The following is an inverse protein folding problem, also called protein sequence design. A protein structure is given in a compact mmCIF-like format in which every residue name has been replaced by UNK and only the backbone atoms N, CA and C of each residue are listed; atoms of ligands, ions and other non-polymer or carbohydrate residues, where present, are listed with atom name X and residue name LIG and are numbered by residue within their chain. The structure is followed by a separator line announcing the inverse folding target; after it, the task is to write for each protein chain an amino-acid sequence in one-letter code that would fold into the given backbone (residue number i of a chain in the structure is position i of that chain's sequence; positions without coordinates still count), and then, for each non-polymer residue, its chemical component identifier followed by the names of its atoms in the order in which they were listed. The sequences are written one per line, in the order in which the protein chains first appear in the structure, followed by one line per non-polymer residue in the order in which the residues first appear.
data_IF_284823807129
#
_entry.id   IF_284823807129
#
_cell.length_a   1.000
_cell.length_b   1.000
_cell.length_c   1.000
_cell.angle_alpha   90.00
_cell.angle_beta   90.00
_cell.angle_gamma   90.00
#
_symmetry.space_group_name_H-M   'P 1'
#
loop_
_entity.id
_entity.type
_entity.pdbx_description
1 polymer ?
#
# COMPACT_ATOMS: atom_id res chain seq x y z
N UNK A 1 20.20 0.30 12.80
CA UNK A 1 19.24 0.09 12.30
C UNK A 1 18.03 -0.43 13.71
N UNK A 2 17.31 0.42 14.07
CA UNK A 2 16.38 -0.19 15.14
C UNK A 2 15.50 -1.21 13.85
N UNK A 3 15.43 -2.48 14.07
CA UNK A 3 14.29 -3.17 13.51
C UNK A 3 13.00 -3.11 14.23
N UNK A 4 12.10 -2.23 14.28
CA UNK A 4 10.85 -2.25 14.82
C UNK A 4 9.84 -3.41 14.80
N UNK A 5 9.90 -4.31 15.37
CA UNK A 5 8.58 -5.12 15.49
C UNK A 5 7.49 -4.47 15.10
N UNK A 6 7.22 -5.36 13.84
CA UNK A 6 5.56 -4.62 13.79
C UNK A 6 4.59 -5.37 14.51
N UNK A 7 3.18 -4.84 14.82
CA UNK A 7 2.28 -5.38 15.51
C UNK A 7 1.97 -6.66 15.15
N UNK A 8 0.97 -7.53 15.91
CA UNK A 8 0.25 -8.34 14.84
C UNK A 8 -1.19 -8.33 15.97
N UNK A 9 -2.09 -8.16 15.18
CA UNK A 9 -3.28 -7.84 15.71
C UNK A 9 -4.40 -9.12 15.34
N UNK A 10 -4.41 -9.66 16.95
CA UNK A 10 -5.58 -11.30 16.79
C UNK A 10 -7.29 -10.80 16.98
N UNK A 11 -7.23 -11.32 15.43
CA UNK A 11 -9.20 -10.78 15.39
C UNK A 11 -10.03 -11.42 16.50
N UNK A 12 -9.52 -12.55 16.98
CA UNK A 12 -10.43 -13.14 17.62
C UNK A 12 -9.84 -12.46 19.43
N UNK A 13 -9.79 -11.47 19.61
CA UNK A 13 -9.16 -10.91 21.04
C UNK A 13 -10.47 -10.35 21.03
N UNK A 14 -10.48 -9.38 22.35
CA UNK A 14 -11.46 -8.79 22.64
C UNK A 14 -11.37 -7.21 21.62
N UNK A 15 -12.83 -6.84 21.73
CA UNK A 15 -13.23 -5.99 20.23
C UNK A 15 -12.44 -4.61 20.66
N UNK A 16 -12.29 -4.65 21.89
CA UNK A 16 -11.68 -3.08 22.52
C UNK A 16 -10.15 -3.14 22.30
N UNK A 17 -9.67 -4.51 22.17
CA UNK A 17 -7.97 -4.51 22.42
C UNK A 17 -7.90 -4.18 20.87
N UNK A 18 -8.51 -4.86 20.09
CA UNK A 18 -8.88 -4.85 18.54
C UNK A 18 -8.66 -3.33 18.06
N UNK A 19 -9.57 -2.40 18.74
CA UNK A 19 -9.41 -1.00 18.36
C UNK A 19 -8.59 -0.47 18.46
N UNK A 20 -7.52 -0.67 19.86
CA UNK A 20 -6.92 -0.06 20.93
C UNK A 20 -5.55 -0.07 19.81
N UNK A 21 -5.32 -1.44 19.89
CA UNK A 21 -3.56 -1.75 19.11
C UNK A 21 -3.89 -1.44 17.39
N UNK A 22 -5.40 -1.37 16.83
CA UNK A 22 -5.19 -0.91 15.56
C UNK A 22 -5.06 0.65 14.90
N UNK A 23 -5.81 1.56 16.02
CA UNK A 23 -5.25 2.55 16.74
C UNK A 23 -3.73 3.28 16.73
N UNK A 24 -3.48 2.60 17.48
CA UNK A 24 -1.77 2.76 18.20
C UNK A 24 -0.74 2.32 16.74
N UNK A 25 -1.38 0.69 16.04
CA UNK A 25 -0.58 0.41 14.50
C UNK A 25 -0.67 1.79 13.48
N UNK A 26 -1.64 1.80 13.59
CA UNK A 26 -2.26 3.02 12.63
C UNK A 26 -1.37 4.15 12.50
N UNK A 27 -1.66 4.79 13.86
CA UNK A 27 -0.77 6.24 14.30
C UNK A 27 0.87 6.08 14.63
N UNK A 28 1.71 4.87 14.63
CA UNK A 28 2.92 4.47 14.86
C UNK A 28 3.66 4.10 14.07
N UNK A 29 3.21 2.88 13.28
CA UNK A 29 4.07 1.79 12.76
C UNK A 29 3.26 2.09 11.38
N UNK A 30 2.12 2.90 10.76
CA UNK A 30 1.10 2.28 9.62
C UNK A 30 1.37 1.01 9.03
N UNK A 31 1.75 0.16 9.43
CA UNK A 31 1.76 -1.25 9.26
C UNK A 31 1.44 -2.41 10.05
N UNK A 32 1.01 -3.60 10.07
CA UNK A 32 0.84 -4.37 11.04
C UNK A 32 0.58 -5.77 10.12
N UNK A 33 0.95 -7.00 11.12
CA UNK A 33 0.34 -8.18 10.53
C UNK A 33 -1.29 -8.28 11.43
N UNK A 34 -2.06 -8.97 10.82
CA UNK A 34 -3.43 -9.68 11.04
C UNK A 34 -3.26 -11.27 11.46
N UNK A 35 -3.83 -11.64 12.49
CA UNK A 35 -4.22 -13.09 12.41
C UNK A 35 -5.23 -13.26 12.98
N UNK A 36 -5.71 -14.81 12.98
CA UNK A 36 -6.53 -15.31 12.84
C UNK A 36 -8.06 -14.57 11.88
N UNK A 37 -7.57 -14.18 10.76
CA UNK A 37 -8.79 -13.46 10.04
C UNK A 37 -9.58 -14.44 8.93
N UNK A 38 -9.48 -15.57 9.28
CA UNK A 38 -10.26 -16.79 8.49
C UNK A 38 -9.99 -16.99 7.00
N UNK A 39 -9.52 -16.51 6.69
CA UNK A 39 -8.66 -16.35 4.67
C UNK A 39 -7.77 -17.59 4.78
N UNK A 40 -7.59 -18.58 5.42
CA UNK A 40 -6.32 -19.44 5.08
C UNK A 40 -6.51 -20.69 3.71
N UNK A 41 -7.77 -20.62 4.19
CA UNK A 41 -7.83 -21.94 2.67
C UNK A 41 -7.78 -20.91 1.61
N UNK A 42 -8.66 -19.41 1.44
CA UNK A 42 -8.75 -18.96 0.64
C UNK A 42 -7.51 -18.14 -0.28
N UNK A 43 -6.81 -18.02 0.57
CA UNK A 43 -5.22 -17.64 0.56
C UNK A 43 -4.46 -18.45 -0.10
N UNK A 44 -4.58 -20.17 0.21
CA UNK A 44 -3.99 -21.35 -0.43
C UNK A 44 -4.35 -21.02 -1.95
N UNK A 45 -5.69 -21.03 -1.99
CA UNK A 45 -6.38 -21.34 -3.59
C UNK A 45 -6.01 -20.12 -4.25
N UNK A 46 -5.67 -18.85 -3.16
CA UNK A 46 -5.29 -17.61 -4.68
C UNK A 46 -4.04 -18.27 -5.17
N UNK A 47 -3.39 -18.46 -3.92
CA UNK A 47 -2.06 -18.93 -4.53
C UNK A 47 -1.62 -19.78 -5.25
N UNK A 48 -2.09 -21.13 -5.05
CA UNK A 48 -2.42 -21.82 -6.25
C UNK A 48 -2.56 -21.79 -7.53
N UNK A 49 -3.87 -20.70 -7.74
CA UNK A 49 -4.02 -20.30 -9.07
C UNK A 49 -3.12 -19.20 -9.78
N UNK A 50 -2.40 -18.26 -8.46
CA UNK A 50 -1.52 -17.57 -9.02
C UNK A 50 0.11 -17.88 -10.02
N UNK A 51 0.30 -19.57 -9.05
CA UNK A 51 1.17 -20.04 -9.35
C UNK A 51 0.90 -20.78 -10.94
N UNK A 52 -0.57 -21.12 -10.90
CA UNK A 52 -0.90 -22.09 -12.36
C UNK A 52 -0.71 -20.82 -13.81
N UNK A 53 -1.26 -19.70 -13.21
CA UNK A 53 -1.18 -18.68 -14.17
C UNK A 53 0.15 -18.23 -14.90
N UNK A 54 0.78 -18.14 -13.60
CA UNK A 54 2.32 -17.85 -14.08
C UNK A 54 3.03 -18.81 -14.51
N UNK A 55 2.95 -19.97 -14.55
CA UNK A 55 3.30 -21.14 -15.41
C UNK A 55 3.04 -21.72 -16.77
N UNK A 56 1.91 -20.62 -17.24
CA UNK A 56 1.57 -20.60 -18.01
C UNK A 56 2.74 -20.19 -19.55
N UNK A 57 2.60 -20.36 -20.93
CA UNK A 57 3.59 -20.31 -21.79
C UNK A 57 3.31 -18.69 -21.88
N UNK A 58 4.41 -18.02 -22.07
CA UNK A 58 4.81 -16.48 -22.38
C UNK A 58 3.52 -15.85 -23.58
N UNK A 59 3.04 -16.96 -24.34
CA UNK A 59 2.11 -16.44 -25.29
C UNK A 59 0.79 -16.26 -24.83
N UNK A 60 0.66 -17.39 -23.74
CA UNK A 60 -0.62 -17.48 -23.38
C UNK A 60 -1.03 -16.42 -22.30
N UNK A 61 0.48 -15.87 -22.04
CA UNK A 61 0.11 -14.67 -20.53
C UNK A 61 -0.28 -13.44 -20.98
N UNK A 62 -0.02 -13.10 -22.88
CA UNK A 62 -0.39 -11.89 -23.44
C UNK A 62 -0.96 -11.92 -23.83
N UNK A 63 -2.69 -13.10 -23.86
CA UNK A 63 -3.95 -13.08 -24.20
C UNK A 63 -4.31 -12.03 -23.13
N UNK A 64 -4.09 -11.92 -21.80
CA UNK A 64 -4.33 -11.08 -21.04
C UNK A 64 -3.94 -9.38 -20.49
N UNK A 65 -2.99 -9.28 -21.46
CA UNK A 65 -2.41 -7.67 -21.40
C UNK A 65 -3.52 -7.16 -21.30
N UNK A 66 -3.23 -5.45 -20.48
CA UNK A 66 -3.90 -4.75 -20.51
C UNK A 66 -4.29 -3.85 -21.72
N UNK A 67 -5.39 -3.46 -22.30
CA UNK A 67 -6.06 -2.43 -22.92
C UNK A 67 -5.53 -0.78 -22.84
N UNK A 68 -5.77 -0.27 -23.60
CA UNK A 68 -5.27 1.00 -23.69
C UNK A 68 -5.90 1.90 -22.58
N UNK A 69 -6.97 1.77 -22.24
CA UNK A 69 -8.08 2.01 -21.32
C UNK A 69 -8.21 1.72 -20.05
N UNK A 70 -7.44 0.40 -20.03
CA UNK A 70 -7.64 -0.77 -18.69
C UNK A 70 -6.42 -0.69 -17.72
N UNK A 71 -7.12 -0.12 -16.13
CA UNK A 71 -5.44 -0.84 -15.23
C UNK A 71 -5.42 -2.15 -14.94
N UNK A 72 -6.41 -3.72 -15.63
CA UNK A 72 -6.66 -4.63 -15.83
C UNK A 72 -5.80 -5.64 -16.33
N UNK A 73 -4.94 -6.70 -15.93
CA UNK A 73 -4.30 -7.40 -17.01
C UNK A 73 -3.19 -7.82 -16.76
N UNK A 74 -2.82 -8.87 -17.61
CA UNK A 74 -0.86 -9.07 -17.28
C UNK A 74 -0.41 -8.14 -17.70
N UNK A 75 1.08 -7.49 -16.84
CA UNK A 75 1.94 -7.14 -17.29
C UNK A 75 3.31 -8.00 -17.39
N UNK A 76 4.31 -7.88 -18.50
CA UNK A 76 5.22 -8.33 -18.71
C UNK A 76 6.51 -7.68 -17.77
N UNK A 77 7.38 -8.69 -17.14
CA UNK A 77 8.51 -8.32 -16.30
C UNK A 77 9.67 -7.23 -17.74
N UNK A 78 9.76 -6.25 -16.61
CA UNK A 78 10.64 -5.54 -17.84
C UNK A 78 10.06 -4.28 -18.63
N UNK A 79 8.31 -4.38 -18.70
CA UNK A 79 7.33 -3.35 -19.11
C UNK A 79 7.64 -1.96 -18.62
N UNK A 80 7.89 -1.82 -17.27
CA UNK A 80 7.98 -1.08 -16.76
C UNK A 80 9.72 -0.80 -15.79
N UNK A 81 9.51 0.61 -16.18
CA UNK A 81 11.73 0.94 -15.72
C UNK A 81 11.80 0.94 -14.01
N UNK A 82 12.24 -0.36 -13.67
CA UNK A 82 12.17 -0.22 -12.45
C UNK A 82 14.00 0.27 -12.52
N UNK A 83 13.95 1.14 -11.55
CA UNK A 83 15.36 1.63 -11.50
C UNK A 83 16.42 1.05 -11.26
N UNK A 84 16.68 0.94 -12.41
CA UNK A 84 18.08 -0.53 -12.99
C UNK A 84 19.17 0.20 -12.11
N UNK A 85 19.28 1.20 -11.93
CA UNK A 85 21.07 1.58 -10.97
C UNK A 85 20.97 1.01 -9.70
N UNK A 86 19.49 0.28 -9.03
CA UNK A 86 20.11 -0.72 -7.81
C UNK A 86 19.15 -2.22 -7.88
N UNK A 87 20.39 -3.01 -8.76
CA UNK A 87 20.11 -4.52 -8.83
C UNK A 87 19.49 -5.74 -7.88
N UNK A 88 19.61 -4.57 -7.04
CA UNK A 88 18.84 -5.42 -5.66
C UNK A 88 16.99 -4.94 -5.04
N UNK A 89 16.88 -4.18 -5.58
CA UNK A 89 15.38 -4.21 -5.81
C UNK A 89 14.21 -5.15 -6.56
N UNK A 90 13.39 -5.69 -6.05
CA UNK A 90 12.16 -6.33 -6.66
C UNK A 90 10.92 -5.37 -6.80
N UNK A 91 10.53 -4.56 -5.83
CA UNK A 91 10.28 -3.02 -6.04
C UNK A 91 10.62 -1.72 -5.67
N UNK A 92 10.24 -0.95 -5.54
CA UNK A 92 10.53 0.44 -5.78
C UNK A 92 10.22 1.15 -4.16
N UNK A 93 10.91 2.08 -3.41
CA UNK A 93 9.89 2.66 -1.99
C UNK A 93 9.30 3.75 -2.71
N UNK A 94 7.82 3.06 -1.92
CA UNK A 94 6.84 3.97 -2.36
C UNK A 94 5.55 3.98 -0.95
N UNK A 95 4.84 4.37 -1.17
CA UNK A 95 3.65 4.84 -0.32
C UNK A 95 2.48 4.07 -1.24
N UNK A 96 1.27 3.74 -0.61
CA UNK A 96 0.13 3.34 -1.30
C UNK A 96 -0.89 4.88 -1.70
N UNK A 97 -1.25 4.43 -2.47
CA UNK A 97 -2.41 5.76 -2.44
C UNK A 97 -3.66 5.76 -1.89
N UNK A 98 -3.99 4.58 -1.54
CA UNK A 98 -5.41 4.48 -1.83
C UNK A 98 -5.43 4.06 0.41
N UNK A 99 -6.90 4.16 0.51
CA UNK A 99 -7.29 3.50 2.27
C UNK A 99 -6.57 2.66 2.89
N UNK A 100 -6.44 1.49 2.22
CA UNK A 100 -5.74 0.68 2.94
C UNK A 100 -5.28 -0.80 2.18
N UNK A 101 -4.40 -1.50 1.93
CA UNK A 101 -3.58 -2.59 1.65
C UNK A 101 -3.81 -3.98 2.44
N UNK A 102 -4.39 -4.85 1.79
CA UNK A 102 -3.85 -6.42 2.16
C UNK A 102 -3.16 -6.90 1.72
N UNK A 103 -1.73 -7.43 2.40
CA UNK A 103 -0.93 -7.99 1.46
C UNK A 103 -0.53 -9.22 2.00
N UNK A 104 -0.96 -10.35 0.96
CA UNK A 104 -0.80 -11.49 1.13
C UNK A 104 0.83 -11.69 0.48
N UNK A 105 1.74 -12.31 1.73
CA UNK A 105 2.83 -12.90 0.77
C UNK A 105 2.76 -14.81 1.22
N UNK A 106 3.07 -15.18 -0.32
CA UNK A 106 3.64 -17.00 0.08
C UNK A 106 4.72 -17.10 0.66
N UNK A 107 4.79 -18.36 1.69
CA UNK A 107 6.05 -18.94 1.90
C UNK A 107 6.86 -18.45 3.25
N UNK A 108 6.00 -17.24 3.55
CA UNK A 108 6.97 -16.81 4.61
C UNK A 108 8.40 -15.93 4.28
N UNK A 109 8.67 -15.27 2.79
CA UNK A 109 9.62 -15.00 1.82
C UNK A 109 10.03 -13.45 2.82
N UNK A 110 10.83 -13.54 3.10
CA UNK A 110 11.63 -11.80 3.73
C UNK A 110 11.62 -10.99 2.31
N UNK A 111 11.59 -9.59 2.43
CA UNK A 111 12.32 -8.62 1.88
C UNK A 111 11.12 -7.24 1.88
N UNK A 112 10.26 -7.87 2.55
CA UNK A 112 9.50 -6.52 2.60
C UNK A 112 10.06 -5.48 4.20
N UNK A 113 10.32 -4.22 3.30
CA UNK A 113 11.05 -3.40 4.33
C UNK A 113 10.38 -2.21 4.11
N UNK A 114 10.18 -1.67 5.45
CA UNK A 114 9.05 -0.70 5.99
C UNK A 114 9.98 0.61 6.57
N UNK A 115 9.76 1.77 5.77
CA UNK A 115 10.77 2.92 6.37
C UNK A 115 9.63 3.76 7.22
N UNK A 116 9.63 3.96 8.26
CA UNK A 116 9.73 4.74 9.53
C UNK A 116 9.64 6.25 8.86
N UNK A 117 8.66 6.94 8.01
CA UNK A 117 9.21 8.41 7.87
C UNK A 117 7.47 8.83 8.37
N UNK A 118 8.15 10.44 8.83
CA UNK A 118 6.40 11.04 9.35
C UNK A 118 5.64 11.38 8.17
N UNK A 119 4.25 10.91 8.37
CA UNK A 119 3.62 10.92 6.94
C UNK A 119 2.57 11.97 7.40
N UNK A 120 1.26 12.75 6.58
CA UNK A 120 0.74 13.43 7.03
C UNK A 120 -0.84 13.46 7.00
N UNK A 121 -0.59 12.19 6.55
CA UNK A 121 -2.23 11.37 6.52
C UNK A 121 -3.03 11.51 7.82
N UNK A 122 -4.21 11.61 7.37
CA UNK A 122 -5.01 12.12 8.75
C UNK A 122 -4.52 13.19 9.43
N UNK A 123 -3.93 14.23 9.34
CA UNK A 123 -3.45 15.48 10.19
C UNK A 123 -2.62 14.94 10.99
N UNK A 124 -1.61 13.41 10.77
CA UNK A 124 -0.57 12.99 11.24
C UNK A 124 -1.02 11.61 12.62
N UNK A 125 -2.14 11.55 12.33
CA UNK A 125 -2.85 11.02 13.14
C UNK A 125 -2.46 9.55 12.15
N UNK A 126 -2.86 9.23 11.32
CA UNK A 126 -2.15 7.61 10.59
C UNK A 126 -1.14 7.87 9.71
N UNK A 127 -0.60 6.92 9.86
CA UNK A 127 1.06 6.99 9.03
C UNK A 127 0.81 6.35 7.74
N UNK A 128 0.80 6.44 6.15
CA UNK A 128 0.94 5.88 5.17
C UNK A 128 2.39 5.70 4.92
N UNK A 129 2.90 4.72 5.32
CA UNK A 129 4.58 4.34 5.50
C UNK A 129 5.24 3.61 4.33
N UNK A 130 6.11 4.77 3.94
CA UNK A 130 6.83 4.24 3.01
C UNK A 130 7.64 2.84 2.97
N UNK A 131 7.65 1.85 2.25
CA UNK A 131 7.80 0.46 2.11
C UNK A 131 8.62 0.08 1.01
N UNK A 132 9.31 -0.75 0.32
CA UNK A 132 10.05 -1.59 -1.12
C UNK A 132 10.27 -2.92 -0.76
N UNK A 133 10.24 -3.53 -1.81
CA UNK A 133 10.59 -4.86 -1.38
C UNK A 133 11.98 -5.07 -2.23
N UNK A 134 12.96 -5.80 -1.52
CA UNK A 134 14.73 -6.47 -1.23
C UNK A 134 14.46 -7.62 -1.94
N UNK A 135 15.57 -7.77 -2.74
CA UNK A 135 15.57 -9.96 -2.95
C UNK A 135 16.32 -9.79 -1.69
N UNK A 136 15.49 -10.96 -1.60
CA UNK A 136 16.42 -11.72 -0.29
C UNK A 136 17.64 -12.34 -0.59
N UNK A 137 18.34 -12.01 0.65
CA UNK A 137 20.18 -12.21 0.89
C UNK A 137 20.15 -13.61 -0.17
N UNK A 138 21.37 -13.55 -0.36
CA UNK A 138 21.88 -14.27 -1.71
C UNK A 138 21.78 -16.15 -1.97
N UNK A 139 21.49 -16.61 -0.57
CA UNK A 139 21.80 -18.28 -0.61
C UNK A 139 20.29 -18.33 -0.13
N UNK A 140 19.03 -18.09 -0.33
CA UNK A 140 17.99 -18.96 -0.87
C UNK A 140 17.94 -19.12 -2.49
N UNK A 141 18.16 -20.43 -2.76
CA UNK A 141 17.86 -20.64 -4.53
C UNK A 141 17.03 -19.99 -4.75
N UNK A 142 17.48 -19.71 -6.09
CA UNK A 142 16.62 -18.96 -7.16
C UNK A 142 14.89 -19.21 -7.16
N UNK A 143 14.14 -19.41 -6.38
CA UNK A 143 12.78 -19.46 -6.01
C UNK A 143 11.68 -18.01 -6.30
N UNK A 144 10.98 -18.24 -7.54
CA UNK A 144 9.38 -16.90 -7.16
C UNK A 144 8.80 -16.46 -6.04
N UNK A 145 8.99 -15.30 -6.05
CA UNK A 145 7.99 -14.98 -4.79
C UNK A 145 6.78 -13.98 -5.61
N UNK A 146 6.07 -15.05 -5.08
CA UNK A 146 4.73 -14.61 -4.95
C UNK A 146 3.93 -13.43 -3.93
N UNK A 147 3.61 -12.36 -4.23
CA UNK A 147 2.36 -11.60 -3.15
C UNK A 147 1.45 -11.58 -3.77
N UNK A 148 0.50 -11.08 -3.28
CA UNK A 148 -0.86 -10.22 -3.43
C UNK A 148 -1.42 -9.86 -2.63
N UNK A 149 -1.42 -8.02 -3.40
CA UNK A 149 -1.71 -7.02 -2.98
C UNK A 149 -3.31 -6.35 -3.09
N UNK A 150 -4.21 -6.68 -2.51
CA UNK A 150 -5.31 -5.97 -2.31
C UNK A 150 -5.62 -4.65 -1.96
N UNK A 151 -5.66 -3.71 -3.05
CA UNK A 151 -6.17 -2.11 -2.33
C UNK A 151 -7.36 -1.84 -2.44
N UNK A 152 -7.94 -1.64 -1.24
CA UNK A 152 -9.26 -1.39 -0.82
C UNK A 152 -9.20 0.45 -0.98
N UNK A 153 -9.66 0.75 -1.31
CA UNK A 153 -10.63 2.12 -1.62
C UNK A 153 -12.16 2.55 -1.77
N UNK A 154 -12.12 3.68 -0.87
CA UNK A 154 -13.46 4.45 -1.04
C UNK A 154 -14.37 4.46 -2.42
N UNK A 155 -15.69 4.18 -2.77
CA UNK A 155 -16.00 4.34 -3.87
C UNK A 155 -15.67 5.98 -4.72
N UNK A 156 -15.28 6.09 -6.25
CA UNK A 156 -14.52 7.23 -6.45
C UNK A 156 -15.45 8.62 -6.19
N UNK A 157 -16.64 8.81 -6.08
CA UNK A 157 -17.40 9.81 -5.99
C UNK A 157 -17.26 10.14 -4.57
N UNK A 158 -16.73 9.68 -3.60
CA UNK A 158 -16.67 9.83 -2.15
C UNK A 158 -15.80 11.24 -1.78
N UNK A 159 -15.94 12.20 -1.23
CA UNK A 159 -15.89 13.50 -0.32
C UNK A 159 -14.80 13.19 0.23
N UNK A 160 -13.29 13.38 0.15
CA UNK A 160 -12.43 13.24 0.57
C UNK A 160 -12.05 14.71 2.00
N UNK A 161 -13.48 14.38 3.15
CA UNK A 161 -13.03 15.34 3.99
C UNK A 161 -12.49 14.98 4.96
N UNK A 162 -12.15 15.89 6.11
CA UNK A 162 -11.56 15.44 7.44
C UNK A 162 -13.28 14.57 7.94
N UNK A 163 -12.62 13.06 8.84
CA UNK A 163 -13.38 12.92 9.79
C UNK A 163 -14.20 13.84 10.65
N UNK A 164 -15.56 13.98 10.93
CA UNK A 164 -16.31 14.53 11.72
C UNK A 164 -15.89 13.67 13.15
N UNK A 165 -14.54 14.35 13.96
CA UNK A 165 -14.47 13.76 14.91
C UNK A 165 -13.83 14.28 16.16
N UNK A 166 -14.14 15.04 17.53
CA UNK A 166 -13.41 15.49 18.35
C UNK A 166 -12.11 14.94 18.98
N UNK A 167 -11.72 13.63 18.43
CA UNK A 167 -10.40 13.64 18.47
C UNK A 167 -9.02 14.35 17.54
N UNK A 168 -10.17 14.31 15.73
CA UNK A 168 -9.13 15.21 15.19
C UNK A 168 -9.56 16.09 15.27
N UNK A 169 -10.90 16.76 15.65
CA UNK A 169 -10.44 18.12 16.36
C UNK A 169 -9.62 18.89 16.96
N UNK A 170 -8.92 17.93 18.28
CA UNK A 170 -8.17 18.19 19.60
C UNK A 170 -6.62 18.12 18.88
N UNK A 171 -6.34 17.25 17.78
CA UNK A 171 -5.22 16.84 17.16
C UNK A 171 -4.42 18.10 16.57
N UNK A 172 -5.63 18.99 15.86
CA UNK A 172 -5.66 20.06 14.72
C UNK A 172 -4.72 20.91 15.72
N UNK A 173 -5.26 20.85 16.95
CA UNK A 173 -4.57 22.38 17.89
C UNK A 173 -3.10 21.97 18.86
N UNK A 174 -2.73 20.72 18.57
CA UNK A 174 -1.31 20.61 19.55
C UNK A 174 0.03 20.39 18.14
N UNK A 175 0.37 21.01 18.19
CA UNK A 175 1.88 21.54 17.60
C UNK A 175 2.35 20.89 16.46
N UNK A 176 2.68 21.86 15.39
CA UNK A 176 2.79 22.73 14.39
C UNK A 176 3.16 23.52 13.59
N UNK A 177 3.66 24.83 13.63
CA UNK A 177 3.15 25.57 12.50
C UNK A 177 3.75 25.58 11.33
N UNK A 178 4.18 23.96 10.92
CA UNK A 178 4.63 23.79 9.63
C UNK A 178 3.69 22.82 9.36
N UNK A 179 2.73 22.59 10.00
CA UNK A 179 2.05 21.43 9.52
C UNK A 179 0.61 22.47 8.87
N UNK A 180 0.34 23.57 8.85
CA UNK A 180 -0.62 24.54 8.37
C UNK A 180 -0.21 24.39 6.62
N UNK A 181 1.27 24.77 6.50
CA UNK A 181 1.60 24.85 5.26
C UNK A 181 1.20 23.64 3.78
N UNK A 182 1.35 22.38 4.55
CA UNK A 182 0.94 21.29 3.47
C UNK A 182 -0.62 21.14 3.13
N UNK A 183 -1.31 21.52 3.66
CA UNK A 183 -2.73 21.25 3.28
C UNK A 183 -3.32 22.07 2.19
N UNK A 184 -2.50 22.73 1.57
CA UNK A 184 -2.41 23.79 0.46
C UNK A 184 -2.24 22.50 -0.66
N UNK A 185 -1.68 21.36 -0.43
CA UNK A 185 -1.63 20.22 -1.45
C UNK A 185 -2.73 19.18 -1.72
N UNK A 186 -4.00 19.79 -1.11
CA UNK A 186 -5.26 18.94 -1.17
C UNK A 186 -6.01 19.86 -1.33
N UNK A 187 -6.26 21.42 -0.73
CA UNK A 187 -6.60 22.02 -1.34
C UNK A 187 -6.58 22.98 -2.27
N UNK A 188 -6.88 22.69 -3.63
CA UNK A 188 -6.96 23.48 -4.35
C UNK A 188 -7.38 24.58 -4.00
N UNK A 189 -6.58 26.02 -4.15
CA UNK A 189 -6.67 27.36 -3.55
C UNK A 189 -7.63 28.17 -4.26
N UNK A 190 -9.16 27.03 -4.94
CA UNK A 190 -9.91 27.29 -5.34
C UNK A 190 -11.42 27.20 -4.45
N UNK A 191 -11.13 26.17 -3.45
CA UNK A 191 -11.88 25.82 -1.82
C UNK A 191 -12.73 24.37 -2.85
N UNK A 192 -12.03 23.55 -4.14
CA UNK A 192 -12.83 22.49 -4.25
C UNK A 192 -12.83 21.15 -3.67
N UNK A 193 -13.04 20.83 -3.00
CA UNK A 193 -13.06 19.40 -2.23
C UNK A 193 -12.91 18.21 -3.16
N UNK A 194 -11.67 17.29 -3.52
CA UNK A 194 -11.34 16.42 -4.08
C UNK A 194 -12.67 15.15 -3.84
N UNK A 195 -12.65 14.68 -4.72
CA UNK A 195 -12.84 13.32 -4.59
C UNK A 195 -12.07 12.05 -4.52
N UNK A 196 -12.29 10.98 -4.51
CA UNK A 196 -11.40 9.74 -3.67
C UNK A 196 -10.78 9.45 -5.41
N UNK A 197 -12.08 9.46 -6.44
CA UNK A 197 -11.55 9.37 -7.68
C UNK A 197 -10.53 10.53 -8.25
N UNK A 198 -11.15 11.88 -8.38
CA UNK A 198 -10.00 12.39 -8.61
C UNK A 198 -8.52 12.34 -7.97
N UNK A 199 -8.83 12.41 -6.87
CA UNK A 199 -7.84 12.09 -5.84
C UNK A 199 -6.47 11.17 -6.55
N UNK A 200 -7.25 9.58 -6.78
CA UNK A 200 -6.56 8.59 -7.65
C UNK A 200 -5.70 8.98 -8.40
N UNK A 201 -7.24 9.85 -10.00
CA UNK A 201 -6.52 9.79 -10.99
C UNK A 201 -5.06 10.67 -10.78
N UNK A 202 -5.38 11.73 -10.34
CA UNK A 202 -3.75 12.95 -10.07
C UNK A 202 -3.07 11.97 -9.68
N UNK A 203 -2.87 11.13 -8.50
CA UNK A 203 -1.87 9.98 -8.30
C UNK A 203 -1.84 9.08 -9.48
N UNK A 204 -2.09 8.14 -10.60
CA UNK A 204 -1.89 7.82 -11.19
C UNK A 204 -1.46 8.52 -12.28
N UNK A 205 -2.05 9.90 -12.50
CA UNK A 205 -1.11 10.76 -13.96
C UNK A 205 0.74 11.30 -13.36
N UNK A 206 0.19 11.64 -12.31
CA UNK A 206 1.91 11.63 -11.93
C UNK A 206 2.88 10.84 -11.55
N UNK A 207 2.23 9.62 -11.71
CA UNK A 207 3.48 8.23 -12.52
C UNK A 207 3.28 7.65 -13.34
N UNK A 208 2.13 7.93 -14.75
CA UNK A 208 2.64 7.90 -15.92
C UNK A 208 3.02 8.67 -16.67
N UNK A 209 2.99 10.41 -16.28
CA UNK A 209 3.93 11.20 -17.34
C UNK A 209 5.49 10.92 -17.02
N UNK A 210 6.22 10.12 -15.46
CA UNK A 210 7.17 10.07 -15.55
C UNK A 210 7.67 8.96 -16.50
N UNK A 211 6.84 7.92 -16.66
CA UNK A 211 7.11 7.13 -17.57
C UNK A 211 6.76 7.36 -19.00
N UNK A 212 6.87 8.24 -19.86
CA UNK A 212 6.44 8.74 -20.99
C UNK A 212 7.88 9.56 -21.61
N UNK A 213 8.94 9.48 -20.84
CA UNK A 213 10.15 9.80 -21.32
C UNK A 213 11.05 9.20 -21.99
#
# INVERSE_FOLDING_TARGET
MSFSFLPVIDLKSNPNDIRQSLLLACSTTGFFYISNHGLNSLQSRMFSLTKEFFCLSHNEKRFYSPNTTSYQGYLKIGHETLDTTNSKLLDGAHSDYGSLTLIFQHDNKSGLEVFDRLTNVCKGMIKSTIHRVIVPNVNEENHSRFSIAFFCDPNGDTLLTPLPSKLIENHIYTKDEHANHIFSDYDNNDGHVLTAGEHLQMRLNKTHVELSI
#
